data_IF_589354975464
#
_entry.id   IF_589354975464
#
_cell.length_a   1.000
_cell.length_b   1.000
_cell.length_c   1.000
_cell.angle_alpha   90.00
_cell.angle_beta   90.00
_cell.angle_gamma   90.00
#
_symmetry.space_group_name_H-M   'P 1'
#
loop_
_entity.id
_entity.type
_entity.pdbx_description
1 polymer ?
#
# COMPACT_ATOMS: atom_id res chain seq x y z
N UNK A 1 -7.95 7.97 19.66
CA UNK A 1 -7.69 8.45 18.58
C UNK A 1 -7.36 9.96 18.78
N UNK A 2 -7.86 11.13 20.13
CA UNK A 2 -7.38 11.72 19.72
C UNK A 2 -5.96 12.48 19.83
N UNK A 3 -4.95 11.37 20.49
CA UNK A 3 -3.53 11.69 20.63
C UNK A 3 -3.10 11.54 19.21
N UNK A 4 -4.10 10.51 17.89
CA UNK A 4 -3.13 10.27 17.10
C UNK A 4 -3.35 11.34 15.93
N UNK A 5 -4.13 12.41 16.15
CA UNK A 5 -4.59 13.57 14.97
C UNK A 5 -4.04 14.86 15.71
N UNK A 6 -4.05 15.16 17.01
CA UNK A 6 -2.82 16.35 17.71
C UNK A 6 -2.26 16.87 16.43
N UNK A 7 -1.38 16.59 16.28
CA UNK A 7 -0.03 16.37 15.20
C UNK A 7 -0.69 17.08 14.00
N UNK A 8 -1.89 17.10 13.29
CA UNK A 8 -2.45 16.97 12.11
C UNK A 8 -2.65 18.60 12.45
N UNK A 9 -3.05 18.87 13.34
CA UNK A 9 -3.46 20.38 14.01
C UNK A 9 -2.48 21.24 14.33
N UNK A 10 -0.94 20.74 14.88
CA UNK A 10 0.18 21.46 14.96
C UNK A 10 0.12 22.13 13.64
N UNK A 11 0.18 23.30 14.05
CA UNK A 11 0.79 24.57 12.52
C UNK A 11 2.09 24.71 12.55
N UNK A 12 2.58 23.91 13.22
CA UNK A 12 3.97 23.34 12.90
C UNK A 12 4.53 22.02 13.14
N UNK A 13 5.33 21.71 11.82
CA UNK A 13 5.36 20.03 12.01
C UNK A 13 5.62 19.69 13.30
N UNK A 14 6.53 17.72 12.97
CA UNK A 14 6.42 17.72 14.19
C UNK A 14 8.20 17.08 14.37
N UNK A 15 8.85 17.31 15.31
CA UNK A 15 10.10 17.04 15.35
C UNK A 15 10.42 15.04 15.87
N UNK A 16 10.53 14.16 15.00
CA UNK A 16 10.94 12.64 15.19
C UNK A 16 12.13 13.15 15.37
N UNK A 17 12.30 11.72 16.77
CA UNK A 17 13.81 11.47 17.36
C UNK A 17 14.28 10.24 16.70
N UNK A 18 14.89 9.83 16.16
CA UNK A 18 15.41 8.59 15.42
C UNK A 18 16.88 8.80 15.33
N UNK A 19 17.62 7.48 16.04
CA UNK A 19 18.63 7.45 16.44
C UNK A 19 19.80 8.10 16.46
N UNK A 20 19.17 8.88 17.27
CA UNK A 20 19.61 10.16 18.52
C UNK A 20 19.73 11.44 17.47
N UNK A 21 19.23 11.43 16.18
CA UNK A 21 19.20 12.33 15.01
C UNK A 21 17.58 12.71 15.15
N UNK A 22 17.68 14.49 15.15
CA UNK A 22 16.41 14.81 14.87
C UNK A 22 15.80 15.00 13.49
N UNK A 23 14.75 14.55 12.74
CA UNK A 23 14.21 14.95 11.77
C UNK A 23 12.64 16.09 11.79
N UNK A 24 13.20 17.11 11.18
CA UNK A 24 11.83 17.78 10.95
C UNK A 24 10.80 17.35 10.03
N UNK A 25 9.41 17.19 10.49
CA UNK A 25 8.56 16.94 9.13
C UNK A 25 7.01 17.19 9.31
N UNK A 26 6.45 17.41 8.28
CA UNK A 26 5.02 17.99 8.49
C UNK A 26 4.09 16.68 8.04
N UNK A 27 3.88 15.84 9.06
CA UNK A 27 2.72 14.87 8.70
C UNK A 27 1.55 15.17 7.79
N UNK A 28 1.20 14.59 6.69
CA UNK A 28 0.29 14.90 5.97
C UNK A 28 -0.59 13.80 6.27
N UNK A 29 -1.88 14.63 5.75
CA UNK A 29 -2.82 13.70 6.53
C UNK A 29 -3.17 12.13 5.87
N UNK A 30 -2.52 12.03 4.78
CA UNK A 30 -2.41 11.03 3.85
C UNK A 30 -1.21 9.79 4.56
N UNK A 31 -0.11 10.71 5.10
CA UNK A 31 0.51 9.10 5.97
C UNK A 31 -0.09 8.75 7.01
N UNK A 32 -0.93 9.58 8.14
CA UNK A 32 -1.72 9.08 9.07
C UNK A 32 -2.52 8.25 8.98
N UNK A 33 -3.30 8.58 8.19
CA UNK A 33 -4.39 7.35 6.83
C UNK A 33 -3.86 6.13 6.68
N UNK A 34 -2.88 6.51 5.93
CA UNK A 34 -2.06 5.08 5.38
C UNK A 34 -1.55 4.21 6.44
N UNK A 35 -0.56 4.58 7.60
CA UNK A 35 -0.85 4.11 9.05
C UNK A 35 -1.37 3.23 9.61
N UNK A 36 -2.92 3.55 9.72
CA UNK A 36 -4.17 3.20 10.34
C UNK A 36 -4.49 1.59 9.83
N UNK A 37 -4.46 0.64 10.54
CA UNK A 37 -4.86 -0.76 10.35
C UNK A 37 -5.81 -1.15 9.14
N UNK A 38 -6.89 0.07 10.10
CA UNK A 38 -8.53 -0.13 9.26
C UNK A 38 -8.48 0.38 7.85
N UNK A 39 -7.68 1.82 7.59
CA UNK A 39 -7.40 2.62 6.46
C UNK A 39 -6.85 1.29 5.58
N UNK A 40 -5.37 1.26 6.08
CA UNK A 40 -4.94 0.14 5.15
C UNK A 40 -5.80 -1.10 4.02
N UNK A 41 -6.80 -1.03 4.77
CA UNK A 41 -8.14 -1.89 4.47
C UNK A 41 -8.71 -1.18 3.05
N UNK A 42 -8.75 0.21 3.06
CA UNK A 42 -10.29 0.79 2.27
C UNK A 42 -8.87 2.21 1.38
N UNK A 43 -7.61 2.48 2.09
CA UNK A 43 -7.06 3.40 1.00
C UNK A 43 -6.25 2.98 0.12
N UNK A 44 -6.89 2.42 -0.60
CA UNK A 44 -6.81 1.95 -2.10
C UNK A 44 -5.94 3.18 -3.05
N UNK A 45 -5.09 4.43 -2.52
CA UNK A 45 -4.59 5.18 -3.10
C UNK A 45 -3.22 5.24 -2.76
N UNK A 46 -2.73 4.95 -1.86
CA UNK A 46 -1.08 4.69 -1.06
C UNK A 46 -1.45 3.65 -0.54
N UNK A 47 -0.71 2.38 -1.46
CA UNK A 47 0.27 1.90 -0.42
C UNK A 47 1.69 2.18 -0.38
N UNK A 48 2.45 1.97 0.77
CA UNK A 48 3.72 2.44 1.07
C UNK A 48 4.70 1.87 -0.09
N UNK A 49 5.78 2.79 -0.47
CA UNK A 49 7.07 1.97 -0.99
C UNK A 49 7.36 1.17 -1.18
N UNK A 50 7.25 0.75 0.57
CA UNK A 50 8.12 -0.51 1.31
C UNK A 50 6.73 -1.52 1.18
N UNK A 51 5.38 -1.49 0.84
CA UNK A 51 4.38 -2.47 0.88
C UNK A 51 4.54 -3.20 -0.82
N UNK A 52 5.20 -4.80 -0.28
CA UNK A 52 5.05 -6.24 -1.18
C UNK A 52 3.79 -6.45 -0.86
N UNK A 53 2.40 -6.16 -0.98
CA UNK A 53 1.00 -6.55 -1.29
C UNK A 53 0.87 -5.94 -2.27
N UNK A 54 0.07 -6.89 -3.15
CA UNK A 54 -0.16 -6.48 -4.38
C UNK A 54 -1.57 -5.82 -4.52
N UNK A 55 -1.64 -4.86 -5.00
CA UNK A 55 -3.38 -4.39 -5.33
C UNK A 55 -4.42 -4.87 -5.67
N UNK A 56 -5.03 -4.83 -5.09
CA UNK A 56 -6.14 -5.84 -4.90
C UNK A 56 -6.50 -5.91 -6.06
N UNK A 57 -7.39 -4.81 -7.00
CA UNK A 57 -8.02 -4.68 -8.22
C UNK A 57 -6.81 -4.89 -9.52
N UNK A 58 -5.79 -4.71 -9.38
CA UNK A 58 -4.91 -4.79 -11.08
C UNK A 58 -3.74 -5.88 -10.38
N UNK A 59 -3.88 -6.73 -11.53
CA UNK A 59 -2.77 -7.12 -11.89
C UNK A 59 -1.77 -7.16 -12.57
N UNK A 60 -0.49 -7.01 -11.82
CA UNK A 60 0.88 -6.14 -11.95
C UNK A 60 2.29 -7.06 -11.78
N UNK A 61 3.23 -7.14 -12.73
CA UNK A 61 4.46 -7.56 -12.31
C UNK A 61 4.90 -7.25 -11.02
N UNK A 62 5.44 -8.10 -10.18
CA UNK A 62 5.95 -7.71 -8.90
C UNK A 62 6.96 -6.92 -9.12
N UNK A 63 8.09 -6.99 -10.05
CA UNK A 63 8.89 -6.07 -10.38
C UNK A 63 8.54 -4.33 -10.81
N UNK A 64 6.95 -4.14 -11.04
CA UNK A 64 6.96 -2.84 -10.84
C UNK A 64 5.77 -2.45 -10.03
N UNK A 65 5.73 -3.08 -8.86
CA UNK A 65 5.03 -2.93 -7.31
C UNK A 65 4.78 -1.32 -7.10
N UNK A 66 6.84 -1.18 -7.49
CA UNK A 66 6.57 0.51 -7.14
C UNK A 66 6.72 1.02 -8.03
N UNK A 67 6.29 0.86 -9.56
CA UNK A 67 6.34 1.68 -10.38
C UNK A 67 5.28 2.55 -10.21
N UNK A 68 5.02 4.21 -10.16
CA UNK A 68 4.12 5.17 -10.46
C UNK A 68 3.34 4.98 -11.26
N UNK A 69 4.13 5.41 -12.19
CA UNK A 69 2.93 5.09 -14.19
C UNK A 69 1.80 3.91 -13.98
N UNK A 70 1.13 4.62 -14.06
CA UNK A 70 -0.31 4.08 -14.18
C UNK A 70 -1.15 3.41 -15.71
N UNK A 71 0.07 4.13 -16.54
CA UNK A 71 -0.60 3.95 -17.97
C UNK A 71 -0.91 2.42 -18.65
N UNK A 72 -0.23 1.54 -18.21
CA UNK A 72 -0.10 -0.22 -18.81
C UNK A 72 -0.71 -0.75 -17.41
N UNK A 73 -1.98 -0.27 -16.99
CA UNK A 73 -2.56 -1.33 -15.67
C UNK A 73 -3.60 -2.17 -16.50
N UNK A 74 -3.39 -3.90 -16.04
CA UNK A 74 -4.23 -5.01 -16.19
C UNK A 74 -5.45 -4.86 -15.00
N UNK A 75 -6.40 -4.57 -15.41
CA UNK A 75 -7.23 -5.15 -13.78
C UNK A 75 -7.73 -6.56 -13.75
N UNK A 76 -7.89 -7.07 -12.67
CA UNK A 76 -7.98 -8.38 -12.43
C UNK A 76 -9.46 -8.64 -12.39
N UNK A 77 -9.94 -9.84 -13.39
CA UNK A 77 -11.23 -10.16 -13.54
C UNK A 77 -11.22 -11.74 -13.40
N UNK A 78 -11.89 -12.57 -13.30
CA UNK A 78 -12.57 -13.88 -13.17
C UNK A 78 -11.47 -15.03 -14.07
N UNK A 79 -11.52 -14.08 -15.52
CA UNK A 79 -10.78 -14.79 -16.23
C UNK A 79 -9.19 -15.01 -16.36
N UNK A 80 -8.47 -13.92 -16.17
CA UNK A 80 -7.03 -13.86 -16.08
C UNK A 80 -6.68 -14.45 -14.73
N UNK A 81 -7.56 -13.66 -13.63
CA UNK A 81 -6.63 -14.74 -12.43
C UNK A 81 -7.01 -16.34 -12.58
N UNK A 82 -8.33 -16.80 -13.19
CA UNK A 82 -8.09 -18.33 -13.12
C UNK A 82 -6.45 -18.25 -14.32
N UNK A 83 -6.41 -18.07 -15.67
CA UNK A 83 -5.35 -18.18 -16.38
C UNK A 83 -4.02 -18.30 -15.86
N UNK A 84 -3.58 -16.92 -15.03
CA UNK A 84 -2.08 -17.52 -14.15
C UNK A 84 -1.68 -18.33 -12.81
N UNK A 85 -3.15 -18.38 -12.30
CA UNK A 85 -3.25 -19.78 -11.52
C UNK A 85 -3.71 -21.07 -12.01
N UNK A 86 -3.70 -21.36 -13.17
CA UNK A 86 -3.61 -22.63 -14.01
C UNK A 86 -2.22 -22.74 -14.56
N UNK A 87 -1.65 -21.15 -14.82
CA UNK A 87 -0.04 -21.49 -15.52
C UNK A 87 0.72 -21.47 -14.64
N UNK A 88 0.71 -21.37 -12.93
CA UNK A 88 1.34 -21.34 -12.03
C UNK A 88 2.42 -19.90 -12.53
N UNK A 89 2.32 -18.82 -12.96
CA UNK A 89 2.57 -17.77 -13.34
C UNK A 89 2.28 -16.39 -12.33
N UNK A 90 1.49 -17.14 -11.52
CA UNK A 90 1.06 -16.23 -10.17
C UNK A 90 2.13 -15.61 -9.50
N UNK A 91 3.66 -16.73 -9.60
CA UNK A 91 4.70 -15.70 -8.85
C UNK A 91 5.27 -14.51 -9.09
N UNK A 92 5.31 -14.65 -10.81
CA UNK A 92 5.55 -13.09 -11.02
C UNK A 92 5.20 -12.01 -11.10
N UNK A 93 3.34 -12.05 -11.24
CA UNK A 93 2.22 -11.29 -10.78
C UNK A 93 1.84 -11.03 -9.52
N UNK A 94 1.17 -9.71 -9.48
CA UNK A 94 0.87 -9.67 -7.69
C UNK A 94 -0.31 -10.38 -7.38
N UNK A 95 -0.02 -11.61 -7.15
CA UNK A 95 -0.99 -12.52 -7.21
C UNK A 95 -0.36 -13.39 -5.75
N UNK A 96 -0.82 -13.75 -4.61
CA UNK A 96 -0.75 -14.51 -3.47
C UNK A 96 -1.93 -15.58 -2.87
N UNK A 97 -1.34 -16.41 -2.75
CA UNK A 97 -2.09 -17.36 -2.78
C UNK A 97 -2.33 -17.65 -1.01
N UNK A 98 -3.67 -17.35 -0.90
CA UNK A 98 -3.94 -17.15 0.35
C UNK A 98 -5.08 -18.24 1.05
N UNK A 99 -5.21 -18.89 1.90
CA UNK A 99 -6.23 -19.57 2.53
C UNK A 99 -7.30 -19.42 2.33
N UNK A 100 -8.60 -19.40 1.48
CA UNK A 100 -9.74 -19.11 1.77
C UNK A 100 -10.19 -19.35 3.51
N UNK A 101 -10.23 -18.91 4.17
CA UNK A 101 -10.78 -19.12 5.41
C UNK A 101 -12.29 -18.95 5.55
N UNK A 102 -13.38 -18.75 4.58
CA UNK A 102 -14.53 -18.88 4.50
C UNK A 102 -15.07 -20.72 3.85
#
# INVERSE_FOLDING_TARGET
MKFLLDPLFAKKGIDLEVDNETYWFFPRISTIICDWPEAATFSLVYKSTNSNFPYHFCLISKTLLSNTDLSDITFRNNENMQEYFYNDAGKDMSLKNISNYF
#
